data_IF_763515244659
#
_entry.id   IF_763515244659
#
_cell.length_a   1.000
_cell.length_b   1.000
_cell.length_c   1.000
_cell.angle_alpha   90.00
_cell.angle_beta   90.00
_cell.angle_gamma   90.00
#
_symmetry.space_group_name_H-M   'P 1'
#
loop_
_entity.id
_entity.type
_entity.pdbx_description
1 polymer ?
#
# COMPACT_ATOMS: atom_id res chain seq x y z
N UNK A 1 -8.21 13.59 12.35
CA UNK A 1 -7.22 14.65 12.59
C UNK A 1 -7.15 15.82 11.23
N UNK A 2 -7.23 15.60 10.22
CA UNK A 2 -7.75 16.49 9.35
C UNK A 2 -8.32 17.60 9.86
N UNK A 3 -9.59 17.99 10.20
CA UNK A 3 -10.42 19.37 10.72
C UNK A 3 -9.17 19.86 12.10
N UNK A 4 -8.84 18.41 12.64
CA UNK A 4 -7.82 19.29 13.94
C UNK A 4 -6.25 20.16 13.10
N UNK A 5 -6.05 19.44 12.18
CA UNK A 5 -5.16 20.41 11.53
C UNK A 5 -5.56 21.36 10.35
N UNK A 6 -6.61 21.83 10.66
CA UNK A 6 -6.64 23.26 10.20
C UNK A 6 -7.58 22.85 8.56
N UNK A 7 -7.83 21.75 7.79
CA UNK A 7 -8.81 21.10 6.76
C UNK A 7 -9.69 22.09 7.15
N UNK A 8 -10.76 22.91 6.08
CA UNK A 8 -11.12 23.55 6.59
C UNK A 8 -12.86 23.00 5.82
N UNK A 9 -12.89 22.16 5.11
CA UNK A 9 -14.27 21.52 4.29
C UNK A 9 -13.83 20.09 4.46
N UNK A 10 -14.96 19.49 4.65
CA UNK A 10 -14.54 17.87 4.73
C UNK A 10 -16.15 17.52 4.66
N UNK A 11 -16.43 16.51 3.30
CA UNK A 11 -17.28 15.85 3.03
C UNK A 11 -16.80 14.47 3.63
N UNK A 12 -18.28 13.93 4.56
CA UNK A 12 -18.14 12.48 4.90
C UNK A 12 -19.16 11.68 4.24
N UNK A 13 -19.02 10.11 3.85
CA UNK A 13 -19.60 9.74 2.85
C UNK A 13 -19.85 8.25 3.36
N UNK A 14 -20.97 8.05 3.90
CA UNK A 14 -21.31 6.66 4.26
C UNK A 14 -22.56 5.99 4.64
N UNK A 15 -23.02 5.25 4.37
CA UNK A 15 -24.71 5.39 4.29
C UNK A 15 -24.96 4.41 5.71
N UNK A 16 -23.57 3.43 6.61
CA UNK A 16 -23.77 2.87 7.39
C UNK A 16 -24.49 3.49 8.52
N UNK A 17 -25.28 2.92 9.44
CA UNK A 17 -25.35 3.43 10.81
C UNK A 17 -24.34 2.97 11.75
N UNK A 18 -24.13 3.30 13.03
CA UNK A 18 -23.46 3.05 14.24
C UNK A 18 -24.05 1.68 14.94
N UNK A 19 -23.21 0.56 14.82
CA UNK A 19 -23.73 -0.86 15.38
C UNK A 19 -23.29 -0.47 16.61
N UNK A 20 -23.55 -2.03 17.80
CA UNK A 20 -22.96 -2.54 18.78
C UNK A 20 -21.27 -3.23 18.06
N UNK A 21 -21.48 -3.72 17.32
CA UNK A 21 -20.54 -4.37 16.86
C UNK A 21 -19.35 -3.61 16.11
N UNK A 22 -19.68 -1.96 15.83
CA UNK A 22 -18.59 -1.00 15.23
C UNK A 22 -18.24 -0.32 16.26
N UNK A 23 -18.41 0.09 17.32
CA UNK A 23 -17.67 0.56 18.41
C UNK A 23 -16.62 0.51 19.08
N UNK A 24 -16.50 -0.93 18.63
CA UNK A 24 -14.81 -1.32 19.23
C UNK A 24 -13.70 -0.45 18.40
N UNK A 25 -14.17 0.09 17.02
CA UNK A 25 -12.85 0.63 15.95
C UNK A 25 -13.67 1.90 15.22
N UNK A 26 -15.01 2.39 15.74
CA UNK A 26 -16.07 3.66 15.49
C UNK A 26 -14.53 4.59 15.93
N UNK A 27 -14.23 6.03 15.24
CA UNK A 27 -13.47 6.99 16.24
C UNK A 27 -14.09 7.73 17.20
N UNK A 28 -15.54 7.54 17.20
CA UNK A 28 -15.89 8.83 17.91
C UNK A 28 -17.70 8.55 18.37
N UNK A 29 -17.94 7.81 18.20
CA UNK A 29 -19.32 6.78 18.21
C UNK A 29 -19.27 6.54 19.71
N UNK A 30 -20.21 6.76 20.24
CA UNK A 30 -20.61 5.88 21.65
C UNK A 30 -21.86 5.11 21.33
N UNK A 31 -22.34 4.57 22.91
CA UNK A 31 -23.74 4.09 23.11
C UNK A 31 -24.57 4.37 22.89
N UNK A 32 -24.64 5.92 23.19
CA UNK A 32 -25.92 6.81 23.00
C UNK A 32 -26.43 7.00 21.25
N UNK A 33 -25.09 6.96 20.50
CA UNK A 33 -24.99 6.97 18.84
C UNK A 33 -25.35 5.72 18.21
N UNK A 34 -25.72 4.17 18.69
CA UNK A 34 -25.85 3.10 18.09
C UNK A 34 -27.33 3.27 17.25
N UNK A 35 -27.43 2.77 16.10
CA UNK A 35 -28.52 3.29 15.36
C UNK A 35 -28.90 4.73 14.46
N UNK A 36 -28.09 5.40 15.35
CA UNK A 36 -27.84 6.88 13.92
C UNK A 36 -26.64 6.42 12.90
N UNK A 37 -27.03 7.63 12.06
CA UNK A 37 -25.63 7.38 10.69
C UNK A 37 -24.50 8.37 11.20
N UNK A 38 -23.95 7.07 10.96
CA UNK A 38 -22.44 7.64 11.31
C UNK A 38 -21.30 8.72 11.00
N UNK A 39 -22.08 8.98 9.72
CA UNK A 39 -21.53 10.70 9.13
C UNK A 39 -22.25 11.51 10.15
N UNK A 40 -23.39 11.75 10.75
CA UNK A 40 -24.11 12.31 11.30
C UNK A 40 -23.00 12.52 13.03
N UNK A 41 -23.05 11.04 13.67
CA UNK A 41 -22.51 11.21 14.79
C UNK A 41 -20.81 11.69 14.56
N UNK A 42 -20.33 11.78 13.35
CA UNK A 42 -18.63 11.99 13.20
C UNK A 42 -19.03 13.49 12.51
N UNK A 43 -19.72 14.39 12.45
CA UNK A 43 -19.93 15.76 12.21
C UNK A 43 -20.57 16.54 13.59
N UNK A 44 -21.53 15.63 14.19
CA UNK A 44 -21.76 16.41 15.42
C UNK A 44 -20.55 16.69 16.45
N UNK A 45 -19.59 14.80 16.48
CA UNK A 45 -18.23 15.30 17.47
C UNK A 45 -17.11 16.24 16.87
N UNK A 46 -17.24 16.50 15.26
CA UNK A 46 -16.48 17.42 14.53
C UNK A 46 -16.47 18.89 14.94
N UNK A 47 -17.92 18.78 14.90
CA UNK A 47 -18.26 20.50 15.37
C UNK A 47 -18.18 21.12 16.32
N UNK A 48 -18.12 20.19 17.67
CA UNK A 48 -17.67 20.18 19.12
C UNK A 48 -15.97 20.21 19.10
N UNK A 49 -15.17 20.00 17.99
CA UNK A 49 -13.73 20.55 18.26
C UNK A 49 -13.35 21.64 17.29
N UNK A 50 -13.79 21.46 16.14
CA UNK A 50 -13.61 22.52 15.53
C UNK A 50 -14.57 23.07 14.44
N UNK A 51 -15.38 23.86 15.34
CA UNK A 51 -16.81 24.71 14.77
C UNK A 51 -16.51 25.05 13.65
N UNK A 52 -15.19 25.81 13.29
CA UNK A 52 -15.58 26.59 11.72
C UNK A 52 -14.93 25.60 10.34
N UNK A 53 -14.97 24.23 10.88
CA UNK A 53 -14.91 23.18 9.48
C UNK A 53 -16.21 23.09 9.37
N UNK A 54 -16.05 23.49 8.17
CA UNK A 54 -17.91 22.97 7.18
C UNK A 54 -17.52 21.50 6.64
N UNK A 55 -18.07 20.65 8.01
CA UNK A 55 -18.70 19.45 7.40
C UNK A 55 -19.97 19.12 7.09
N UNK A 56 -20.17 18.14 5.95
CA UNK A 56 -21.28 17.78 5.08
C UNK A 56 -21.20 16.62 4.92
N UNK A 57 -22.18 15.66 6.09
CA UNK A 57 -22.26 14.42 6.29
C UNK A 57 -23.42 13.85 5.20
N UNK A 58 -23.15 12.70 4.27
CA UNK A 58 -23.88 12.30 3.44
C UNK A 58 -23.80 10.86 3.23
N UNK A 59 -25.45 10.42 3.91
CA UNK A 59 -25.38 9.50 4.37
C UNK A 59 -26.05 8.62 3.37
N UNK A 60 -25.37 7.93 2.37
CA UNK A 60 -25.50 7.32 0.83
C UNK A 60 -24.36 6.37 0.58
N UNK A 61 -24.66 5.46 -0.37
CA UNK A 61 -23.75 4.65 -0.60
C UNK A 61 -22.81 4.96 -2.04
N UNK A 62 -21.87 5.34 -2.03
CA UNK A 62 -21.16 5.69 -3.00
C UNK A 62 -21.30 4.39 -4.19
N UNK A 63 -22.09 4.72 -5.11
CA UNK A 63 -22.17 4.14 -6.55
C UNK A 63 -21.67 4.98 -7.41
N UNK A 64 -21.56 4.41 -8.37
CA UNK A 64 -20.87 4.86 -10.30
C UNK A 64 -21.81 5.76 -11.10
N UNK A 65 -22.94 5.68 -10.10
CA UNK A 65 -24.37 6.78 -11.07
C UNK A 65 -24.23 7.82 -9.91
N UNK A 66 -23.97 7.95 -8.97
CA UNK A 66 -24.05 9.40 -7.52
C UNK A 66 -22.38 9.55 -7.78
N UNK A 67 -21.56 9.24 -8.50
CA UNK A 67 -19.95 9.41 -8.52
C UNK A 67 -19.73 10.99 -8.54
N UNK A 68 -20.67 11.44 -9.46
CA UNK A 68 -20.32 13.04 -10.48
C UNK A 68 -20.97 13.78 -9.16
N UNK A 69 -22.35 13.36 -8.60
CA UNK A 69 -22.54 14.23 -7.64
C UNK A 69 -21.67 14.11 -6.58
N UNK A 70 -21.25 13.01 -5.95
CA UNK A 70 -20.64 13.01 -4.50
C UNK A 70 -18.91 13.59 -4.73
N UNK A 71 -18.40 14.07 -5.92
CA UNK A 71 -17.15 14.04 -5.87
C UNK A 71 -17.49 15.79 -6.63
N UNK A 72 -18.19 16.53 -6.62
CA UNK A 72 -18.72 17.33 -6.77
C UNK A 72 -17.65 18.33 -6.19
N UNK A 73 -17.19 19.77 -6.68
CA UNK A 73 -17.03 20.69 -6.07
C UNK A 73 -15.09 20.75 -6.19
N UNK A 74 -14.89 19.49 -7.16
CA UNK A 74 -12.89 19.35 -7.23
C UNK A 74 -12.52 19.19 -5.58
N UNK A 75 -13.19 18.27 -4.85
CA UNK A 75 -11.91 17.91 -3.92
C UNK A 75 -10.84 17.71 -3.66
N UNK A 76 -9.86 18.36 -2.81
CA UNK A 76 -8.07 18.45 -3.20
C UNK A 76 -7.59 16.97 -3.33
N UNK A 77 -8.45 16.64 -2.45
CA UNK A 77 -8.19 14.96 -1.79
C UNK A 77 -9.30 14.38 -1.33
N UNK A 78 -9.19 12.86 -1.95
CA UNK A 78 -10.28 11.75 -1.96
C UNK A 78 -9.70 11.31 -0.94
N UNK A 79 -9.72 10.97 0.07
CA UNK A 79 -9.78 9.43 1.21
C UNK A 79 -10.30 8.55 1.25
N UNK A 80 -9.89 7.45 0.71
CA UNK A 80 -10.68 5.99 0.42
C UNK A 80 -11.00 5.29 1.63
N UNK A 81 -12.06 5.05 2.42
CA UNK A 81 -11.85 3.95 3.91
C UNK A 81 -12.67 3.12 3.24
N UNK A 82 -13.24 2.77 1.83
CA UNK A 82 -14.20 1.65 1.90
C UNK A 82 -13.75 0.33 1.88
N UNK A 83 -14.46 -0.60 2.39
CA UNK A 83 -14.20 -2.25 2.76
C UNK A 83 -14.74 -3.10 1.70
N UNK A 84 -16.16 -2.89 1.16
CA UNK A 84 -16.78 -3.48 -0.51
C UNK A 84 -15.83 -2.91 -1.62
N UNK A 85 -15.48 -4.20 -2.27
CA UNK A 85 -14.34 -4.73 -3.88
C UNK A 85 -15.59 -3.41 -4.56
N UNK A 86 -16.68 -3.71 -4.55
CA UNK A 86 -16.95 -2.74 -5.68
C UNK A 86 -17.43 -1.66 -5.79
N UNK A 87 -17.74 -1.35 -4.69
CA UNK A 87 -17.78 0.38 -4.32
C UNK A 87 -16.64 1.38 -4.26
N UNK A 88 -15.06 0.84 -3.63
CA UNK A 88 -14.06 1.19 -3.69
C UNK A 88 -13.68 1.07 -5.22
N UNK A 89 -13.84 0.19 -6.25
CA UNK A 89 -13.05 0.18 -7.42
C UNK A 89 -14.33 0.81 -7.99
N UNK A 90 -15.49 1.61 -7.74
CA UNK A 90 -15.87 2.72 -8.40
C UNK A 90 -15.71 4.09 -8.47
N UNK A 91 -14.99 4.19 -6.92
CA UNK A 91 -14.85 5.22 -6.21
C UNK A 91 -13.10 5.55 -7.33
N UNK A 92 -12.71 4.58 -7.06
CA UNK A 92 -11.00 4.66 -7.97
C UNK A 92 -10.98 4.69 -9.29
N UNK A 93 -12.32 4.43 -9.72
CA UNK A 93 -12.16 4.56 -11.71
C UNK A 93 -12.70 6.09 -10.93
N UNK A 94 -13.30 6.95 -10.40
CA UNK A 94 -14.21 7.53 -10.79
C UNK A 94 -13.12 9.20 -10.65
N UNK A 95 -12.32 8.81 -9.64
CA UNK A 95 -11.57 9.57 -9.34
C UNK A 95 -10.14 9.83 -10.00
N UNK A 96 -10.13 8.81 -10.68
CA UNK A 96 -8.67 7.94 -11.63
C UNK A 96 -9.30 9.48 -12.89
N UNK A 97 -10.42 8.78 -13.29
CA UNK A 97 -11.43 9.47 -14.94
C UNK A 97 -11.28 11.05 -14.69
N UNK A 98 -11.73 11.56 -12.94
CA UNK A 98 -11.56 12.96 -12.76
C UNK A 98 -10.35 13.52 -12.92
N UNK A 99 -9.09 12.72 -12.82
CA UNK A 99 -7.65 13.31 -12.35
C UNK A 99 -7.53 14.24 -10.56
N UNK A 100 -8.40 13.46 -9.90
CA UNK A 100 -8.28 13.88 -8.64
C UNK A 100 -7.25 12.97 -7.62
N UNK A 101 -6.87 13.88 -7.04
CA UNK A 101 -5.71 12.90 -5.67
C UNK A 101 -6.16 11.99 -4.88
N UNK A 102 -5.85 10.97 -5.09
CA UNK A 102 -6.60 9.69 -3.94
C UNK A 102 -5.55 8.76 -3.14
N UNK A 103 -5.94 9.04 -2.03
CA UNK A 103 -5.09 7.73 -1.53
C UNK A 103 -6.37 6.31 -0.46
N UNK A 104 -6.31 5.32 -1.00
CA UNK A 104 -6.74 4.27 -0.37
C UNK A 104 -6.43 3.56 0.49
N UNK A 105 -7.43 2.87 1.47
CA UNK A 105 -6.99 2.01 2.54
C UNK A 105 -7.31 0.67 1.88
N UNK A 106 -6.44 -0.35 2.85
CA UNK A 106 -6.93 -1.77 2.26
C UNK A 106 -6.92 -2.72 3.28
N UNK A 107 -7.21 -3.72 3.51
CA UNK A 107 -8.04 -4.12 4.77
C UNK A 107 -7.37 -4.01 6.02
N UNK A 108 -7.29 -3.26 7.00
CA UNK A 108 -6.86 -3.72 8.33
C UNK A 108 -7.38 -4.62 9.44
N UNK A 109 -7.84 -5.57 9.55
CA UNK A 109 -8.60 -7.06 9.86
C UNK A 109 -7.79 -7.65 9.67
N UNK A 110 -7.53 -8.76 10.79
CA UNK A 110 -6.54 -9.42 11.32
C UNK A 110 -4.86 -9.32 10.83
N UNK A 111 -4.82 -8.22 11.15
CA UNK A 111 -3.42 -7.38 11.58
C UNK A 111 -3.66 -6.63 12.91
N UNK A 112 -2.31 -6.69 13.65
CA UNK A 112 -2.12 -5.66 14.71
C UNK A 112 -0.67 -5.42 15.02
N UNK A 113 0.21 -5.89 14.47
CA UNK A 113 1.77 -5.00 14.04
C UNK A 113 1.78 -3.43 13.33
N UNK A 114 1.89 -2.67 14.52
CA UNK A 114 1.56 -0.89 13.49
C UNK A 114 3.04 -0.40 13.11
N UNK A 115 4.18 -1.56 13.03
CA UNK A 115 5.28 -1.26 12.49
C UNK A 115 6.05 -1.80 10.79
N UNK A 116 4.45 -2.72 10.77
CA UNK A 116 4.36 -3.21 9.24
C UNK A 116 3.24 -2.47 8.23
N UNK A 117 2.98 -1.24 9.07
CA UNK A 117 2.51 -0.21 8.37
C UNK A 117 2.94 0.63 6.93
N UNK A 118 2.52 0.79 6.32
CA UNK A 118 3.03 1.25 4.72
C UNK A 118 2.25 2.04 3.61
N UNK A 119 2.77 3.15 3.23
CA UNK A 119 2.51 3.94 2.07
C UNK A 119 3.40 3.69 0.96
N UNK A 120 2.27 3.28 -0.13
CA UNK A 120 3.05 3.20 -1.08
C UNK A 120 2.03 3.10 -2.75
N UNK A 121 2.35 2.52 -3.79
CA UNK A 121 1.48 1.93 -4.33
C UNK A 121 0.77 1.31 -4.24
N UNK A 122 -0.64 0.67 -5.07
CA UNK A 122 -1.79 -0.15 -5.11
C UNK A 122 -1.06 -1.60 -5.56
N UNK A 123 -0.09 -0.94 -6.41
CA UNK A 123 0.71 -2.25 -7.13
C UNK A 123 1.76 -3.14 -6.44
N UNK A 124 2.38 -2.23 -5.17
CA UNK A 124 3.35 -2.90 -4.37
C UNK A 124 2.57 -3.70 -2.46
N UNK A 125 1.21 -3.00 -3.33
CA UNK A 125 0.43 -4.31 -1.75
C UNK A 125 0.75 -5.63 -1.70
N UNK A 126 1.21 -6.23 -0.53
CA UNK A 126 1.28 -7.88 -0.87
C UNK A 126 0.60 -8.29 0.22
N UNK A 127 0.24 -9.55 0.43
CA UNK A 127 -0.46 -10.36 1.18
C UNK A 127 -1.74 -10.32 1.45
N UNK A 128 -2.26 -8.63 0.43
CA UNK A 128 -3.86 -8.52 0.81
C UNK A 128 -4.81 -8.99 -0.16
N UNK A 129 -6.00 -10.11 0.12
CA UNK A 129 -6.68 -10.56 -0.55
C UNK A 129 -7.58 -9.00 -1.30
N UNK A 130 -8.09 -8.07 -0.53
CA UNK A 130 -8.55 -6.48 -0.60
C UNK A 130 -8.07 -6.15 -2.23
N UNK A 131 -6.97 -6.08 -1.85
CA UNK A 131 -5.67 -5.07 -2.91
C UNK A 131 -5.08 -5.98 -3.94
N UNK A 132 -5.26 -7.67 -3.83
CA UNK A 132 -5.58 -8.08 -4.98
C UNK A 132 -6.89 -7.77 -6.20
N UNK A 133 -8.14 -7.90 -5.92
CA UNK A 133 -9.35 -8.26 -5.71
C UNK A 133 -9.68 -6.71 -7.06
N UNK A 134 -8.80 -5.67 -6.15
CA UNK A 134 -8.77 -4.30 -6.60
C UNK A 134 -8.84 -4.04 -7.66
N UNK A 135 -6.98 -4.93 -7.86
CA UNK A 135 -6.06 -4.72 -8.92
C UNK A 135 -6.44 -5.20 -10.00
N UNK A 136 -6.96 -6.35 -10.03
CA UNK A 136 -8.05 -7.07 -11.13
C UNK A 136 -9.04 -6.19 -11.44
N UNK A 137 -9.92 -5.44 -11.19
CA UNK A 137 -10.87 -5.26 -11.44
C UNK A 137 -10.80 -3.79 -12.19
N UNK A 138 -9.71 -3.24 -12.00
CA UNK A 138 -8.88 -1.91 -12.18
C UNK A 138 -7.95 -1.66 -13.18
N UNK A 139 -7.70 -3.48 -13.48
CA UNK A 139 -7.04 -3.62 -14.68
C UNK A 139 -7.83 -4.07 -15.63
N UNK A 140 -9.08 -4.20 -15.67
CA UNK A 140 -10.05 -4.63 -16.37
C UNK A 140 -11.03 -2.72 -17.36
N UNK A 141 -10.45 -2.18 -16.44
CA UNK A 141 -10.72 -1.07 -16.89
C UNK A 141 -9.74 0.37 -17.09
N UNK A 142 -8.72 -0.62 -17.41
CA UNK A 142 -7.14 0.15 -17.99
C UNK A 142 -6.82 0.97 -16.99
N UNK A 143 -7.23 1.16 -15.79
CA UNK A 143 -6.69 1.83 -14.64
C UNK A 143 -5.28 1.26 -13.86
N UNK A 144 -3.80 2.09 -14.24
CA UNK A 144 -3.09 1.26 -13.73
C UNK A 144 -2.83 1.44 -12.10
N UNK A 145 -2.90 0.50 -11.28
CA UNK A 145 -2.53 0.34 -9.63
C UNK A 145 -1.23 0.99 -9.51
N UNK A 146 -0.46 1.31 -10.36
CA UNK A 146 0.87 2.29 -9.52
C UNK A 146 0.59 3.40 -9.82
N UNK A 147 -0.64 4.29 -9.77
CA UNK A 147 -1.17 5.58 -9.85
C UNK A 147 -1.85 5.49 -8.49
N UNK A 148 -2.35 4.30 -8.42
CA UNK A 148 -3.29 4.79 -6.94
C UNK A 148 -1.96 4.73 -5.73
N UNK A 149 -2.26 5.95 -4.63
CA UNK A 149 -1.07 5.59 -3.63
C UNK A 149 -2.32 4.51 -2.63
N UNK A 150 -1.80 3.93 -1.69
CA UNK A 150 -1.79 3.09 -0.79
C UNK A 150 -1.59 2.94 0.63
N UNK A 151 -2.66 3.03 1.57
CA UNK A 151 -1.89 2.89 2.68
C UNK A 151 -2.27 1.23 3.08
N UNK A 152 -1.03 -0.02 3.46
CA UNK A 152 -1.54 -0.74 3.68
C UNK A 152 -0.67 -1.26 4.84
N UNK A 153 -0.92 -2.83 5.95
CA UNK A 153 0.63 -3.16 6.31
C UNK A 153 1.18 -4.73 5.57
N UNK A 154 1.99 -4.70 5.94
CA UNK A 154 2.66 -6.17 4.92
C UNK A 154 2.61 -7.60 6.14
N UNK A 155 1.67 -7.28 6.95
CA UNK A 155 1.27 -8.21 8.06
C UNK A 155 0.78 -9.15 6.91
N UNK A 156 1.34 -10.47 7.64
CA UNK A 156 0.25 -11.70 6.89
C UNK A 156 -0.97 -11.89 8.08
N UNK A 157 -2.08 -12.37 7.35
CA UNK A 157 -2.95 -12.38 8.76
C UNK A 157 -3.16 -13.62 9.08
N UNK A 158 -3.39 -12.83 10.67
CA UNK A 158 -2.89 -14.18 11.51
C UNK A 158 -4.15 -15.04 11.79
N UNK A 159 -5.31 -14.86 11.78
CA UNK A 159 -6.50 -15.12 12.12
C UNK A 159 -7.83 -15.34 11.33
N UNK A 160 -8.62 -16.19 11.04
CA UNK A 160 -9.67 -16.75 9.93
C UNK A 160 -10.73 -16.34 10.55
N UNK A 161 -11.84 -16.18 9.30
CA UNK A 161 -13.53 -15.61 10.23
C UNK A 161 -13.87 -16.33 11.21
N UNK A 162 -14.36 -15.36 12.50
CA UNK A 162 -14.94 -15.98 13.15
C UNK A 162 -16.18 -17.63 13.19
N UNK A 163 -15.88 -18.51 13.49
CA UNK A 163 -16.94 -19.52 13.62
C UNK A 163 -18.43 -18.80 13.77
N UNK A 164 -19.32 -19.16 13.04
CA UNK A 164 -20.84 -19.17 13.56
C UNK A 164 -21.20 -19.30 14.81
N UNK A 165 -21.55 -18.59 15.57
CA UNK A 165 -22.70 -19.50 16.68
C UNK A 165 -23.35 -20.11 16.33
N UNK A 166 -24.37 -21.41 17.24
CA UNK A 166 -25.39 -21.88 17.06
C UNK A 166 -26.36 -21.01 16.26
N UNK A 167 -27.08 -20.25 17.16
CA UNK A 167 -28.06 -19.52 16.79
C UNK A 167 -27.88 -18.52 15.18
N UNK A 168 -27.21 -18.33 15.12
CA UNK A 168 -26.16 -17.50 14.09
C UNK A 168 -25.71 -18.56 12.67
N UNK A 169 -25.83 -19.87 12.95
CA UNK A 169 -26.07 -20.75 12.06
C UNK A 169 -27.50 -21.62 11.67
N UNK A 170 -28.69 -21.40 12.71
CA UNK A 170 -29.88 -21.65 12.79
C UNK A 170 -30.71 -20.41 11.56
N UNK A 171 -30.22 -18.86 12.06
CA UNK A 171 -31.39 -17.72 11.53
C UNK A 171 -30.29 -17.11 10.63
N UNK A 172 -29.48 -17.55 9.57
CA UNK A 172 -28.20 -16.95 8.92
C UNK A 172 -28.74 -15.49 8.24
N UNK A 173 -30.20 -15.23 7.93
CA UNK A 173 -30.83 -14.26 7.37
C UNK A 173 -31.02 -12.82 8.54
N UNK A 174 -30.85 -13.11 9.83
CA UNK A 174 -31.37 -12.54 10.94
C UNK A 174 -30.49 -11.49 11.51
N UNK A 175 -29.05 -11.96 11.17
CA UNK A 175 -27.76 -11.19 11.80
C UNK A 175 -27.03 -10.34 10.06
N UNK A 176 -27.36 -10.54 9.25
CA UNK A 176 -27.01 -9.57 8.45
C UNK A 176 -27.52 -8.37 8.63
N UNK A 177 -27.06 -7.41 8.19
CA UNK A 177 -27.34 -5.80 8.34
C UNK A 177 -28.02 -5.53 7.32
N UNK A 178 -28.38 -6.19 6.13
CA UNK A 178 -28.83 -6.16 4.99
C UNK A 178 -28.83 -7.52 4.17
N UNK A 179 -29.99 -7.88 3.42
CA UNK A 179 -29.88 -9.21 2.67
C UNK A 179 -28.82 -9.14 2.06
N UNK A 180 -28.15 -10.33 2.15
CA UNK A 180 -27.05 -11.22 1.52
C UNK A 180 -25.82 -10.38 2.21
N UNK A 181 -25.94 -9.68 3.18
CA UNK A 181 -24.41 -9.34 4.39
C UNK A 181 -23.79 -10.48 4.56
N UNK A 182 -22.30 -10.43 5.22
CA UNK A 182 -21.43 -11.72 5.49
C UNK A 182 -21.74 -12.07 7.17
N UNK A 183 -22.20 -12.75 7.38
CA UNK A 183 -22.25 -13.04 8.78
C UNK A 183 -21.06 -13.35 9.51
N UNK A 184 -20.23 -13.40 8.64
CA UNK A 184 -18.79 -14.07 9.21
C UNK A 184 -18.15 -12.74 8.95
N UNK A 185 -17.37 -12.17 10.28
CA UNK A 185 -16.81 -11.17 10.38
C UNK A 185 -15.67 -11.39 10.58
N UNK A 186 -14.43 -11.02 9.95
CA UNK A 186 -12.64 -10.84 10.46
C UNK A 186 -12.77 -10.26 11.79
N UNK A 187 -12.19 -10.83 12.54
CA UNK A 187 -11.47 -9.73 13.32
C UNK A 187 -10.67 -8.32 13.39
N UNK A 188 -11.02 -7.43 14.33
CA UNK A 188 -10.05 -6.27 13.81
C UNK A 188 -10.05 -5.43 15.27
N UNK A 189 -8.42 -5.33 15.43
CA UNK A 189 -8.03 -4.43 16.19
C UNK A 189 -8.11 -3.25 16.60
N UNK A 190 -9.11 -2.63 16.76
CA UNK A 190 -9.89 -0.99 17.24
C UNK A 190 -8.43 -0.15 16.46
N UNK A 191 -7.55 -0.12 17.05
CA UNK A 191 -6.15 0.57 16.85
C UNK A 191 -5.72 0.85 15.73
N UNK A 192 -5.82 -0.91 14.52
CA UNK A 192 -5.18 -0.75 13.16
C UNK A 192 -6.33 0.31 12.77
N UNK A 193 -6.92 0.01 12.36
CA UNK A 193 -7.88 1.22 11.33
C UNK A 193 -7.79 2.06 11.64
N UNK A 194 -7.42 2.63 12.99
CA UNK A 194 -7.44 4.16 13.63
C UNK A 194 -5.56 4.36 13.02
N UNK A 195 -4.90 3.90 12.97
CA UNK A 195 -3.17 3.84 12.69
C UNK A 195 -3.20 4.29 11.03
N UNK A 196 -3.88 3.10 10.33
CA UNK A 196 -4.85 3.54 8.90
C UNK A 196 -4.95 4.73 9.04
N UNK A 197 -6.30 5.23 8.85
CA UNK A 197 -6.38 6.73 8.88
C UNK A 197 -5.52 7.72 9.90
N UNK A 198 -4.87 7.29 10.83
CA UNK A 198 -3.94 8.49 11.08
C UNK A 198 -2.97 8.68 10.01
N UNK A 199 -2.47 7.45 9.67
CA UNK A 199 -1.20 7.88 8.66
C UNK A 199 -1.32 8.35 7.69
N UNK A 200 -3.10 7.88 6.79
CA UNK A 200 -3.57 8.35 5.56
C UNK A 200 -3.21 10.13 6.14
N UNK A 201 -3.94 10.48 7.03
CA UNK A 201 -4.27 11.91 7.92
C UNK A 201 -2.90 12.51 7.69
N UNK A 202 -1.50 12.35 7.83
CA UNK A 202 -0.54 11.98 7.72
C UNK A 202 -0.11 12.79 6.51
N UNK A 203 -0.17 12.00 5.76
CA UNK A 203 0.52 11.89 4.31
C UNK A 203 -0.65 13.46 3.68
N UNK A 204 -1.72 13.10 3.86
CA UNK A 204 -1.97 14.19 2.64
C UNK A 204 -1.85 15.64 3.49
N UNK A 205 -1.67 15.65 4.54
CA UNK A 205 -1.57 17.12 5.29
C UNK A 205 -0.17 17.37 4.91
N UNK A 206 0.88 16.26 4.88
CA UNK A 206 2.44 16.54 4.46
C UNK A 206 2.45 17.24 2.94
N UNK A 207 1.44 16.34 2.22
CA UNK A 207 1.34 16.98 0.46
C UNK A 207 0.75 18.23 0.65
N UNK A 208 -0.20 18.29 1.33
CA UNK A 208 -0.72 19.35 1.20
C UNK A 208 0.16 20.79 1.85
N UNK A 209 0.84 20.83 2.77
CA UNK A 209 1.95 21.76 3.19
C UNK A 209 3.33 21.89 2.58
N UNK A 210 3.41 21.60 1.01
CA UNK A 210 4.42 21.05 0.40
C UNK A 210 5.46 20.19 0.97
N UNK A 211 5.37 19.56 1.94
CA UNK A 211 6.53 18.51 2.20
C UNK A 211 6.16 17.51 2.24
N UNK A 212 6.16 16.68 0.45
CA UNK A 212 6.02 15.38 0.37
C UNK A 212 6.94 14.35 1.21
N UNK A 213 6.14 13.61 1.82
CA UNK A 213 6.36 12.10 2.29
C UNK A 213 7.39 11.34 1.06
N UNK A 214 8.31 10.84 1.40
CA UNK A 214 8.40 9.42 0.65
C UNK A 214 8.62 8.47 1.39
N UNK A 215 7.57 7.84 1.32
CA UNK A 215 7.53 6.15 1.96
C UNK A 215 8.21 5.19 1.47
N UNK A 216 8.46 4.62 2.85
CA UNK A 216 9.00 3.28 2.76
C UNK A 216 7.83 1.74 2.14
N UNK A 217 7.80 1.99 0.52
CA UNK A 217 6.85 1.02 0.27
C UNK A 217 7.19 -0.32 -0.06
N UNK A 218 7.80 -0.81 1.18
CA UNK A 218 8.13 -2.53 0.89
C UNK A 218 8.91 -2.55 2.26
N UNK A 219 8.44 -3.92 3.14
CA UNK A 219 8.71 -4.53 3.92
C UNK A 219 10.62 -4.38 4.55
N UNK A 220 11.01 -4.09 5.20
CA UNK A 220 12.50 -4.80 5.41
C UNK A 220 12.60 -6.19 5.33
N UNK A 221 13.87 -6.40 4.54
CA UNK A 221 14.29 -7.89 4.86
C UNK A 221 14.74 -8.22 6.49
N UNK A 222 14.35 -9.23 6.28
CA UNK A 222 14.90 -10.01 7.92
C UNK A 222 15.86 -10.15 7.73
N UNK A 223 16.95 -10.20 8.99
CA UNK A 223 18.22 -10.22 9.01
C UNK A 223 18.58 -11.78 8.11
N UNK A 224 18.00 -12.88 8.19
CA UNK A 224 18.00 -14.23 7.57
C UNK A 224 18.21 -13.80 6.20
N UNK A 225 17.08 -13.10 5.67
CA UNK A 225 16.67 -13.08 4.23
C UNK A 225 17.67 -12.12 3.61
N UNK A 226 18.56 -11.48 3.78
CA UNK A 226 19.39 -10.26 4.09
C UNK A 226 20.92 -10.87 4.05
N UNK A 227 20.96 -12.37 4.69
CA UNK A 227 21.93 -12.67 5.00
C UNK A 227 22.45 -13.94 3.62
N UNK A 228 21.07 -14.68 3.67
CA UNK A 228 20.73 -15.36 2.27
C UNK A 228 21.13 -14.95 0.64
N UNK A 229 20.60 -13.18 0.54
CA UNK A 229 21.08 -12.44 -0.38
C UNK A 229 22.60 -12.54 -0.64
N UNK A 230 23.28 -11.46 0.25
CA UNK A 230 24.33 -11.71 0.19
C UNK A 230 24.98 -12.66 -0.05
N UNK A 231 25.24 -14.11 0.96
CA UNK A 231 25.79 -15.16 0.51
C UNK A 231 25.73 -15.31 -0.71
N UNK A 232 24.17 -15.53 -1.66
CA UNK A 232 24.09 -15.59 -2.95
C UNK A 232 24.99 -14.99 -3.64
N UNK A 233 24.97 -13.69 -3.29
CA UNK A 233 25.40 -13.20 -4.64
C UNK A 233 26.88 -13.08 -4.33
N UNK A 234 27.50 -13.13 -2.95
CA UNK A 234 28.89 -13.60 -2.98
C UNK A 234 29.30 -14.82 -3.81
N UNK A 235 28.58 -15.84 -3.65
CA UNK A 235 28.67 -17.09 -4.42
C UNK A 235 29.00 -17.14 -5.56
N UNK A 236 28.05 -15.88 -6.27
CA UNK A 236 28.00 -15.92 -7.78
C UNK A 236 29.38 -15.19 -8.18
N UNK A 237 29.23 -14.05 -7.81
CA UNK A 237 30.38 -13.25 -8.01
C UNK A 237 31.75 -13.99 -8.28
N UNK A 238 32.33 -15.22 -7.13
CA UNK A 238 33.23 -15.73 -7.28
C UNK A 238 33.69 -17.21 -8.01
N UNK A 239 32.06 -17.26 -8.47
CA UNK A 239 31.86 -18.26 -9.45
C UNK A 239 32.21 -17.90 -10.94
N UNK A 240 32.14 -16.59 -10.87
CA UNK A 240 31.65 -15.88 -12.25
C UNK A 240 33.33 -15.66 -12.90
N UNK A 241 33.80 -14.66 -12.03
CA UNK A 241 34.57 -13.46 -11.81
C UNK A 241 35.96 -13.96 -11.27
N UNK A 242 35.88 -15.11 -11.01
CA UNK A 242 37.38 -15.57 -10.24
C UNK A 242 38.40 -14.38 -8.88
N UNK A 243 39.20 -14.71 -8.44
CA UNK A 243 39.72 -14.07 -7.43
C UNK A 243 40.64 -12.87 -8.32
N UNK A 244 40.24 -11.30 -8.11
CA UNK A 244 40.47 -10.71 -8.75
C UNK A 244 39.28 -9.25 -9.00
N UNK A 245 38.34 -9.67 -8.93
CA UNK A 245 37.35 -8.51 -8.56
C UNK A 245 36.92 -7.82 -7.42
N UNK A 246 37.06 -6.45 -7.50
CA UNK A 246 36.86 -5.50 -5.94
C UNK A 246 35.57 -5.92 -5.67
N UNK A 247 34.60 -6.45 -4.67
CA UNK A 247 33.68 -5.88 -3.75
C UNK A 247 33.86 -5.48 -2.81
N UNK A 248 32.99 -3.95 -2.78
CA UNK A 248 32.82 -2.98 -2.11
C UNK A 248 31.63 -2.99 -1.85
N UNK A 249 31.19 -4.06 -1.45
CA UNK A 249 29.03 -4.60 -1.61
C UNK A 249 29.52 -4.88 -0.13
N UNK A 250 28.94 -3.90 1.06
CA UNK A 250 28.80 -4.54 2.46
C UNK A 250 27.51 -5.09 2.63
N UNK A 251 27.24 -5.69 4.00
CA UNK A 251 25.82 -6.76 4.02
C UNK A 251 24.70 -5.89 4.55
N UNK A 252 24.94 -4.86 5.25
CA UNK A 252 23.89 -3.68 5.62
C UNK A 252 23.60 -3.00 4.27
N UNK A 253 24.19 -2.80 3.41
CA UNK A 253 23.99 -2.25 2.15
C UNK A 253 23.12 -3.08 1.29
N UNK A 254 22.96 -4.41 1.55
CA UNK A 254 21.74 -4.57 0.57
C UNK A 254 20.32 -4.68 0.85
N UNK A 255 20.51 -4.00 2.48
CA UNK A 255 19.29 -3.32 2.41
C UNK A 255 19.10 -2.32 1.67
N UNK A 256 19.76 -1.27 1.75
CA UNK A 256 19.54 0.09 0.94
C UNK A 256 19.58 -0.51 -0.95
N UNK A 257 19.96 -1.10 -1.40
CA UNK A 257 19.78 -1.64 -2.40
C UNK A 257 18.59 -2.54 -2.67
N UNK A 258 17.89 -3.17 -1.86
CA UNK A 258 16.61 -3.49 -1.92
C UNK A 258 15.83 -2.77 -1.54
N UNK A 259 15.31 -1.89 -0.87
CA UNK A 259 14.57 -1.18 -0.53
C UNK A 259 14.58 0.64 -1.19
N UNK A 260 15.92 1.07 -1.01
CA UNK A 260 15.94 2.86 -2.08
C UNK A 260 15.95 2.21 -3.19
N UNK A 261 17.27 1.77 -3.52
CA UNK A 261 16.92 1.29 -5.20
C UNK A 261 16.33 0.61 -6.14
N UNK A 262 15.98 -0.64 -5.08
CA UNK A 262 14.90 -1.58 -6.24
C UNK A 262 13.92 -1.45 -5.47
N UNK A 263 13.30 -1.24 -4.56
CA UNK A 263 11.99 -0.75 -3.71
C UNK A 263 11.79 -2.36 -3.93
N UNK A 264 12.21 -3.01 -3.70
CA UNK A 264 12.05 -4.89 -3.78
C UNK A 264 11.09 -5.49 -4.71
N UNK A 265 11.53 -5.29 -6.21
CA UNK A 265 10.99 -5.07 -7.65
C UNK A 265 12.27 -5.67 -8.34
N UNK A 266 12.11 -6.72 -9.60
CA UNK A 266 12.94 -6.40 -10.90
C UNK A 266 13.39 -5.48 -10.66
N UNK A 267 14.98 -4.89 -11.33
CA UNK A 267 15.32 -4.07 -12.41
C UNK A 267 14.83 -4.25 -13.85
N UNK A 268 14.53 -5.10 -14.10
CA UNK A 268 14.03 -5.40 -15.45
C UNK A 268 12.79 -5.96 -15.81
N UNK A 269 11.34 -6.74 -15.08
CA UNK A 269 10.39 -6.43 -15.28
C UNK A 269 9.48 -5.80 -14.40
N UNK A 270 10.19 -5.12 -13.39
CA UNK A 270 9.00 -4.79 -12.30
C UNK A 270 8.40 -5.96 -11.31
N UNK A 271 8.74 -6.94 -11.71
CA UNK A 271 7.99 -8.10 -11.10
C UNK A 271 8.66 -8.01 -9.40
N UNK A 272 7.36 -8.53 -8.46
CA UNK A 272 7.71 -7.82 -6.63
C UNK A 272 8.19 -9.16 -6.23
N UNK A 273 9.37 -8.89 -5.07
CA UNK A 273 9.74 -9.71 -3.77
C UNK A 273 8.75 -10.94 -3.08
N UNK A 274 8.41 -12.00 -3.23
CA UNK A 274 7.52 -12.60 -2.88
C UNK A 274 6.01 -12.46 -3.75
N UNK A 275 6.60 -12.77 -5.09
CA UNK A 275 5.44 -12.90 -6.26
C UNK A 275 5.63 -14.05 -6.29
N UNK A 276 5.62 -14.72 -7.61
CA UNK A 276 5.17 -16.04 -7.81
C UNK A 276 6.94 -16.51 -8.18
N UNK A 277 8.02 -15.81 -8.53
CA UNK A 277 9.19 -15.39 -8.74
C UNK A 277 9.77 -14.98 -7.83
N UNK A 278 11.41 -15.94 -7.57
CA UNK A 278 12.35 -15.48 -6.79
C UNK A 278 13.05 -14.32 -7.45
N UNK A 279 13.70 -13.78 -6.54
CA UNK A 279 14.36 -12.45 -6.63
C UNK A 279 15.95 -13.15 -6.25
N UNK A 280 16.81 -12.25 -7.10
CA UNK A 280 18.25 -12.96 -7.24
C UNK A 280 19.06 -11.27 -6.94
N UNK A 281 20.33 -10.97 -6.07
CA UNK A 281 20.75 -10.16 -6.69
C UNK A 281 21.86 -10.19 -7.55
N UNK A 282 22.66 -9.22 -8.55
CA UNK A 282 23.71 -9.85 -9.18
C UNK A 282 24.63 -7.92 -9.99
N UNK A 283 25.31 -8.61 -10.29
CA UNK A 283 26.41 -7.16 -10.68
C UNK A 283 26.06 -6.75 -12.35
N UNK A 284 25.43 -5.54 -12.05
CA UNK A 284 24.82 -5.55 -13.86
C UNK A 284 25.86 -5.22 -14.50
N UNK A 285 27.05 -4.47 -14.39
CA UNK A 285 28.06 -4.45 -15.20
C UNK A 285 29.28 -4.59 -15.23
N UNK A 286 29.87 -5.64 -15.94
CA UNK A 286 31.10 -6.81 -15.19
C UNK A 286 32.18 -5.94 -15.25
N UNK A 287 32.34 -4.84 -16.02
CA UNK A 287 33.77 -3.65 -16.42
C UNK A 287 33.78 -2.78 -15.01
N UNK A 288 32.59 -3.08 -13.87
CA UNK A 288 32.93 -2.04 -12.89
C UNK A 288 32.56 -2.95 -11.62
N UNK A 289 33.29 -2.37 -10.42
CA UNK A 289 33.18 -3.45 -8.83
C UNK A 289 31.70 -3.98 -8.91
N UNK A 290 31.66 -4.87 -7.73
CA UNK A 290 30.51 -5.01 -7.13
C UNK A 290 29.89 -3.37 -6.07
N UNK A 291 29.70 -3.12 -6.28
CA UNK A 291 29.16 -1.80 -5.56
C UNK A 291 27.85 -1.32 -5.80
N UNK A 292 27.21 -0.57 -4.49
CA UNK A 292 25.51 -0.23 -4.47
C UNK A 292 25.28 0.36 -6.09
N UNK A 293 25.98 0.91 -6.19
CA UNK A 293 25.12 1.65 -7.96
C UNK A 293 25.79 0.34 -9.11
N UNK A 294 25.78 -0.74 -8.89
CA UNK A 294 26.32 -1.42 -10.35
C UNK A 294 25.79 -2.90 -9.86
N UNK A 295 24.29 -2.86 -8.65
CA UNK A 295 23.30 -4.04 -8.29
C UNK A 295 22.75 -3.85 -9.03
N UNK A 296 21.94 -5.01 -9.75
CA UNK A 296 20.54 -5.53 -10.12
C UNK A 296 19.75 -6.12 -9.45
N UNK A 297 18.86 -6.22 -9.02
CA UNK A 297 17.78 -7.39 -8.68
C UNK A 297 16.78 -7.61 -10.02
N UNK A 298 17.35 -9.28 -9.62
CA UNK A 298 16.37 -10.15 -11.07
C UNK A 298 15.67 -11.35 -10.62
N UNK A 299 14.58 -11.61 -11.52
CA UNK A 299 14.00 -12.81 -11.47
C UNK A 299 14.66 -14.03 -11.64
N UNK A 300 14.55 -14.90 -11.46
CA UNK A 300 15.35 -16.31 -12.16
C UNK A 300 15.74 -16.34 -13.84
N UNK A 301 14.29 -15.92 -14.70
CA UNK A 301 14.71 -16.04 -15.88
C UNK A 301 15.53 -14.46 -16.43
N UNK A 302 15.56 -13.57 -15.51
CA UNK A 302 16.03 -12.52 -16.14
C UNK A 302 17.26 -12.47 -15.42
N UNK A 303 17.82 -13.14 -14.64
CA UNK A 303 18.81 -13.68 -14.08
C UNK A 303 19.95 -14.46 -15.26
N UNK A 304 18.95 -15.76 -15.90
CA UNK A 304 19.67 -16.54 -16.53
C UNK A 304 20.09 -15.91 -18.06
N UNK A 305 19.24 -14.90 -18.22
CA UNK A 305 19.82 -14.22 -19.47
C UNK A 305 21.19 -13.30 -19.75
N UNK A 306 20.98 -12.44 -18.33
CA UNK A 306 21.68 -11.49 -17.75
C UNK A 306 23.45 -12.24 -17.67
N UNK A 307 23.22 -13.84 -17.36
CA UNK A 307 24.36 -15.11 -17.42
C UNK A 307 24.93 -15.70 -18.55
N UNK A 308 23.93 -15.24 -19.79
CA UNK A 308 24.16 -16.14 -20.89
C UNK A 308 24.54 -14.78 -22.01
N UNK A 309 23.86 -14.02 -22.12
CA UNK A 309 24.30 -12.87 -22.87
C UNK A 309 24.41 -11.73 -22.65
N UNK A 310 24.86 -11.52 -21.13
CA UNK A 310 25.13 -10.36 -20.86
C UNK A 310 24.11 -9.08 -20.49
N UNK A 311 24.73 -7.79 -20.60
CA UNK A 311 23.52 -6.59 -20.35
C UNK A 311 22.88 -6.45 -22.04
N UNK A 312 23.84 -6.65 -22.94
CA UNK A 312 23.30 -6.64 -24.25
C UNK A 312 22.30 -7.48 -24.58
N UNK A 313 22.23 -8.65 -24.06
CA UNK A 313 20.76 -9.62 -23.93
C UNK A 313 19.38 -8.89 -23.84
N UNK A 314 19.27 -7.73 -22.78
CA UNK A 314 18.37 -7.11 -22.50
C UNK A 314 18.15 -5.67 -23.66
N UNK A 315 16.81 -5.74 -23.65
CA UNK A 315 16.33 -4.14 -24.41
C UNK A 315 17.00 -2.80 -24.20
N UNK A 316 17.57 -1.97 -25.32
CA UNK A 316 18.41 -0.96 -24.49
C UNK A 316 17.73 0.46 -23.61
N UNK A 317 15.93 0.42 -23.61
CA UNK A 317 15.30 1.20 -23.27
C UNK A 317 15.78 0.72 -22.01
N UNK A 318 15.41 -0.80 -21.43
CA UNK A 318 15.74 -1.42 -20.44
C UNK A 318 16.79 -0.84 -19.70
N UNK A 319 18.00 -1.47 -20.11
CA UNK A 319 18.97 -0.97 -20.18
C UNK A 319 19.57 0.65 -19.80
N UNK A 320 19.00 1.43 -20.45
CA UNK A 320 19.11 2.66 -20.50
C UNK A 320 18.61 3.24 -18.78
N UNK A 321 17.07 2.86 -18.98
CA UNK A 321 16.05 3.22 -17.35
C UNK A 321 17.20 2.33 -16.19
N UNK A 322 17.78 1.03 -16.10
CA UNK A 322 19.07 0.58 -15.24
C UNK A 322 19.63 1.64 -14.96
N UNK A 323 20.65 1.83 -15.75
CA UNK A 323 21.90 2.67 -15.82
C UNK A 323 21.37 3.92 -15.31
N UNK A 324 20.00 4.71 -15.77
CA UNK A 324 19.71 6.22 -14.95
C UNK A 324 19.53 6.05 -13.46
N UNK A 325 18.97 4.77 -13.32
CA UNK A 325 18.38 4.65 -12.03
C UNK A 325 19.41 4.26 -10.95
N UNK A 326 20.34 3.76 -11.20
CA UNK A 326 21.88 3.18 -10.44
C UNK A 326 22.08 4.94 -10.43
N UNK A 327 22.61 5.41 -11.53
CA UNK A 327 23.25 6.85 -11.45
C UNK A 327 22.91 7.42 -10.89
N UNK A 328 21.63 7.70 -10.65
CA UNK A 328 20.69 8.53 -9.32
C UNK A 328 21.32 8.53 -7.97
N UNK A 329 21.71 7.60 -7.63
CA UNK A 329 22.32 6.96 -6.19
C UNK A 329 24.22 7.04 -5.88
N UNK A 330 24.39 7.80 -7.10
CA UNK A 330 26.08 7.38 -7.60
C UNK A 330 26.91 7.90 -7.11
N UNK A 331 27.35 8.76 -5.35
CA UNK A 331 27.88 9.56 -4.89
C UNK A 331 28.29 9.05 -3.50
N UNK A 332 29.12 7.92 -3.84
CA UNK A 332 29.05 7.48 -2.35
C UNK A 332 30.64 7.78 -1.60
N UNK A 333 31.32 8.47 -2.32
CA UNK A 333 32.23 9.30 -1.93
C UNK A 333 32.49 9.77 -0.43
N UNK A 334 32.47 9.72 0.82
CA UNK A 334 32.89 10.41 1.43
C UNK A 334 33.68 11.87 0.98
N UNK A 335 32.33 13.26 1.45
CA UNK A 335 33.94 14.27 1.26
C UNK A 335 34.97 14.17 2.25
N UNK A 336 36.27 14.42 1.77
CA UNK A 336 37.43 14.07 2.03
C UNK A 336 37.53 15.31 3.50
#
# INVERSE_FOLDING_TARGET
MLARSGVGKLRLVDFDNVTLSSLNRHAVATRADVGLSKVAAMRRHLHEIVPDCEVEDVAVMFEADSADELLEGNPTYVLDCIDDVKTKCALLEAVTHKGLKVITATGAGAKADPTRLQIGSLKDVVRDPLATKIRYFLKKKDISSSEITTIFSSEKSVCKLLPLDAEQVQNPEEFGNVENFRIRVIPVLGTMPALFGQSMAAYVLCDLAGKKINPEAVARLSRDQRNKLYQKLQQREHVLFHEGHKIELEKDEIEFVYQEIWRGRSSVSGARNGGHDRLYLARWRTDRPLHPDNVVYLTTKELAKLDKDGIEGFEPEIVARIDARLSQFGSWAVPE
#
